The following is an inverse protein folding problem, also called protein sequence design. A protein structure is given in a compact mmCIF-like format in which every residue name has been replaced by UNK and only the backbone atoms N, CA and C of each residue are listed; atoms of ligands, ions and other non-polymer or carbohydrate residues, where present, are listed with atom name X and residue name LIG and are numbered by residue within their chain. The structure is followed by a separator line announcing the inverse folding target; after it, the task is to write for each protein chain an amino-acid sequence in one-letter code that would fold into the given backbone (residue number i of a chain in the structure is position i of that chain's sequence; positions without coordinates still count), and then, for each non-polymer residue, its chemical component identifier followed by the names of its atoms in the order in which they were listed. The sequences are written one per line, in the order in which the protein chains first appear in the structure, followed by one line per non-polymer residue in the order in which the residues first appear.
data_IF_523469427318
#
_entry.id   IF_523469427318
#
_cell.length_a   1.000
_cell.length_b   1.000
_cell.length_c   1.000
_cell.angle_alpha   90.00
_cell.angle_beta   90.00
_cell.angle_gamma   90.00
#
_symmetry.space_group_name_H-M   'P 1'
#
loop_
_entity.id
_entity.type
_entity.pdbx_description
1 polymer ?
#
# COMPACT_ATOMS: atom_id res chain seq x y z
N UNK A 1 8.09 24.52 5.35
CA UNK A 1 7.49 23.16 5.50
C UNK A 1 6.99 23.17 7.09
N UNK A 2 5.98 22.55 7.54
CA UNK A 2 5.90 21.81 8.98
C UNK A 2 6.47 20.60 8.69
N UNK A 3 6.89 19.88 9.58
CA UNK A 3 6.92 18.41 10.07
C UNK A 3 5.64 17.65 9.39
N UNK A 4 4.34 18.07 10.13
CA UNK A 4 3.22 17.64 9.82
C UNK A 4 2.83 17.63 8.36
N UNK A 5 2.85 18.80 8.05
CA UNK A 5 2.18 18.75 6.09
C UNK A 5 3.62 17.86 5.62
N UNK A 6 4.74 17.84 5.93
CA UNK A 6 5.98 16.60 5.21
C UNK A 6 5.27 15.20 5.42
N UNK A 7 5.12 15.10 6.64
CA UNK A 7 4.46 13.32 6.69
C UNK A 7 3.29 12.72 6.18
N UNK A 8 2.30 14.20 6.17
CA UNK A 8 0.77 14.53 5.51
C UNK A 8 1.03 13.62 4.00
N UNK A 9 1.52 14.74 3.61
CA UNK A 9 2.16 14.00 1.73
C UNK A 9 2.67 12.84 1.85
N UNK A 10 3.98 12.17 2.64
CA UNK A 10 4.47 11.20 2.27
C UNK A 10 3.25 10.08 2.69
N UNK A 11 2.27 10.53 3.29
CA UNK A 11 1.50 9.28 3.94
C UNK A 11 0.77 9.13 2.40
N UNK A 12 0.34 10.18 2.01
CA UNK A 12 -0.50 10.05 0.58
C UNK A 12 0.25 9.14 -0.22
N UNK A 13 1.33 9.78 -0.52
CA UNK A 13 2.09 9.37 -1.44
C UNK A 13 2.49 7.73 -1.34
N UNK A 14 2.74 7.30 0.19
CA UNK A 14 2.72 5.88 -0.01
C UNK A 14 1.28 5.10 -0.30
N UNK A 15 0.26 5.77 0.35
CA UNK A 15 -1.09 4.84 -0.12
C UNK A 15 -1.25 4.99 -1.68
N UNK A 16 -0.64 6.17 -2.42
CA UNK A 16 -0.92 5.93 -3.62
C UNK A 16 0.06 5.15 -4.32
N UNK A 17 1.48 4.57 -4.00
CA UNK A 17 1.68 3.82 -4.78
C UNK A 17 1.80 2.23 -3.96
N UNK A 18 0.64 1.95 -2.78
CA UNK A 18 0.32 0.79 -2.88
C UNK A 18 -0.90 0.17 -3.55
N UNK A 19 -1.65 0.97 -3.75
CA UNK A 19 -2.63 1.08 -4.89
C UNK A 19 -2.56 1.17 -6.69
N UNK A 20 -1.41 1.79 -6.68
CA UNK A 20 -0.57 2.12 -8.03
C UNK A 20 0.17 0.46 -8.34
N UNK A 21 0.83 -0.47 -7.28
CA UNK A 21 0.92 -1.51 -7.05
C UNK A 21 0.22 -2.90 -7.22
N UNK A 22 -1.02 -2.52 -6.50
CA UNK A 22 -2.12 -3.47 -6.51
C UNK A 22 -2.87 -3.78 -7.63
N UNK A 23 -2.63 -2.73 -8.66
CA UNK A 23 -3.26 -2.05 -10.20
C UNK A 23 -2.81 -2.64 -10.94
N UNK A 24 -1.47 -3.32 -10.72
CA UNK A 24 -0.28 -3.39 -11.64
C UNK A 24 -0.21 -4.71 -11.79
N UNK A 25 -0.73 -5.22 -10.18
CA UNK A 25 -0.48 -6.37 -10.69
C UNK A 25 -1.57 -7.53 -11.22
N UNK A 26 -2.88 -6.72 -11.11
CA UNK A 26 -4.18 -6.97 -11.56
C UNK A 26 -3.85 -7.00 -13.29
N UNK A 27 -3.21 -6.25 -13.51
CA UNK A 27 -3.02 -5.97 -14.93
C UNK A 27 -1.82 -6.83 -15.41
N UNK A 28 -1.03 -7.07 -14.31
CA UNK A 28 -0.05 -8.31 -15.27
C UNK A 28 -0.51 -9.61 -15.24
N UNK A 29 -1.75 -10.07 -14.55
CA UNK A 29 -2.86 -11.28 -14.69
C UNK A 29 -2.82 -12.13 -13.54
N UNK A 30 -2.30 -11.51 -12.10
CA UNK A 30 -2.06 -12.10 -10.83
C UNK A 30 -3.79 -11.86 -10.85
N UNK A 31 -4.43 -12.86 -9.69
CA UNK A 31 -5.12 -12.67 -8.87
C UNK A 31 -5.39 -11.87 -7.94
N UNK A 32 -6.38 -11.46 -7.25
CA UNK A 32 -6.75 -10.51 -6.03
C UNK A 32 -5.79 -11.10 -4.79
N UNK A 33 -5.91 -11.77 -4.71
CA UNK A 33 -5.19 -12.68 -3.42
C UNK A 33 -3.59 -12.41 -3.67
N UNK A 34 -3.39 -12.80 -4.92
CA UNK A 34 -1.63 -12.26 -5.44
C UNK A 34 -1.80 -11.12 -4.67
N UNK A 35 -2.16 -10.40 -5.95
CA UNK A 35 -1.90 -9.10 -5.28
C UNK A 35 -1.62 -8.29 -4.37
N UNK A 36 -2.63 -8.58 -3.29
CA UNK A 36 -2.83 -8.34 -1.88
C UNK A 36 -1.75 -8.96 -1.61
N UNK A 37 -0.77 -10.40 -1.40
CA UNK A 37 -0.20 -10.48 -1.23
C UNK A 37 1.02 -10.27 -1.52
N UNK A 38 1.69 -9.57 -2.97
CA UNK A 38 2.38 -9.14 -3.35
C UNK A 38 2.70 -7.38 -2.57
N UNK A 39 1.82 -6.99 -2.76
CA UNK A 39 1.94 -5.83 -1.70
C UNK A 39 2.15 -5.61 -0.20
N UNK A 40 1.43 -6.92 0.11
CA UNK A 40 2.13 -7.65 1.41
C UNK A 40 3.03 -8.12 2.01
N UNK A 41 3.71 -8.66 1.14
CA UNK A 41 5.06 -9.35 1.26
C UNK A 41 6.06 -7.99 0.66
N UNK A 42 5.94 -7.08 0.10
CA UNK A 42 6.97 -6.20 -0.19
C UNK A 42 7.37 -5.30 0.74
N UNK A 43 6.14 -4.87 1.82
CA UNK A 43 6.64 -4.03 2.74
C UNK A 43 7.01 -5.16 4.09
N UNK A 44 6.43 -6.12 4.26
CA UNK A 44 6.68 -6.93 5.70
C UNK A 44 7.88 -7.55 5.85
N UNK A 45 8.98 -7.30 4.70
CA UNK A 45 10.57 -7.95 5.16
C UNK A 45 11.24 -6.85 5.65
N UNK A 46 10.74 -5.36 5.35
CA UNK A 46 11.62 -4.10 5.74
C UNK A 46 11.29 -2.73 5.85
N UNK A 47 10.05 -2.64 6.39
CA UNK A 47 10.01 -0.86 6.49
C UNK A 47 8.80 -0.77 7.54
N UNK A 48 7.94 -1.53 7.94
CA UNK A 48 7.45 -0.80 9.36
C UNK A 48 6.52 -2.30 9.87
N UNK A 49 6.41 -2.90 10.96
CA UNK A 49 5.25 -3.63 11.37
C UNK A 49 4.12 -2.97 11.75
N UNK A 50 4.28 -1.36 11.99
CA UNK A 50 3.05 -0.66 12.20
C UNK A 50 2.33 -0.51 11.14
N UNK A 51 3.05 -0.07 10.14
CA UNK A 51 1.80 0.50 9.03
C UNK A 51 1.61 -0.31 8.18
N UNK A 52 1.77 -1.87 9.00
CA UNK A 52 0.58 -2.75 7.72
C UNK A 52 -0.85 -2.79 8.32
N UNK A 53 -1.28 -2.19 9.66
CA UNK A 53 -2.81 -2.51 9.57
C UNK A 53 -3.24 -1.22 8.78
N UNK A 54 -2.09 -0.21 8.60
CA UNK A 54 -3.02 0.91 7.91
C UNK A 54 -2.85 0.70 6.35
N UNK A 55 -2.30 0.08 5.98
CA UNK A 55 -2.35 -0.92 4.23
C UNK A 55 -3.27 -1.89 3.94
N UNK A 56 -3.38 -2.23 4.95
CA UNK A 56 -4.55 -3.37 4.84
C UNK A 56 -5.94 -2.43 5.10
N UNK A 57 -6.34 -1.83 5.81
CA UNK A 57 -7.78 -1.04 5.89
C UNK A 57 -7.53 -0.17 4.49
N UNK A 58 -6.68 0.02 3.94
CA UNK A 58 -6.66 1.66 2.64
C UNK A 58 -6.95 0.43 1.11
N UNK A 59 -6.75 -0.90 1.22
CA UNK A 59 -6.82 -2.10 0.17
C UNK A 59 -8.00 -2.52 0.47
N UNK A 60 -8.65 -2.66 1.85
CA UNK A 60 -10.17 -2.64 1.77
C UNK A 60 -10.96 -1.63 1.58
N UNK A 61 -10.56 -0.43 2.02
CA UNK A 61 -11.48 0.43 1.50
C UNK A 61 -11.81 0.76 0.06
N UNK A 62 -10.42 0.73 -0.52
CA UNK A 62 -10.56 1.02 -2.41
C UNK A 62 -10.41 0.20 -3.27
N UNK A 63 -10.06 -1.49 -2.62
CA UNK A 63 -9.69 -2.34 -3.53
C UNK A 63 -10.21 -3.56 -2.80
N UNK A 64 -11.67 -3.67 -2.66
CA UNK A 64 -12.25 -4.99 -1.64
C UNK A 64 -12.01 -6.24 -2.52
#
# INVERSE_FOLDING_TARGET
MSDWATATAARIEMKHSLLKLYDKSLRDGFTRDEARAICEGGIMASVAPHMWPLMKLWLDQERP
#
